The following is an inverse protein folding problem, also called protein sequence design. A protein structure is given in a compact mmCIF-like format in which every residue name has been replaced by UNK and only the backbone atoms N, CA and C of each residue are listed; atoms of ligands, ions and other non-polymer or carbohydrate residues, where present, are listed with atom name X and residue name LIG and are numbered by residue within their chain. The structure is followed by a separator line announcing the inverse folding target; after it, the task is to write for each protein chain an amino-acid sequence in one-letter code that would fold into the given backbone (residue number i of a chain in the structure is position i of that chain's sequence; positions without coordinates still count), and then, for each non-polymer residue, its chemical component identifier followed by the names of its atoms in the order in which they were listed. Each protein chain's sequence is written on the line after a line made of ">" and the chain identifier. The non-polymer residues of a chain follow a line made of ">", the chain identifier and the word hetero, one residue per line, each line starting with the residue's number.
data_IF_434237107112
#
_entry.id   IF_434237107112
#
_cell.length_a   1.000
_cell.length_b   1.000
_cell.length_c   1.000
_cell.angle_alpha   90.00
_cell.angle_beta   90.00
_cell.angle_gamma   90.00
#
_symmetry.space_group_name_H-M   'P 1'
#
loop_
_entity.id
_entity.type
_entity.pdbx_description
1 polymer ?
#
# COMPACT_ATOMS: atom_id res chain seq x y z
N UNK A 1 26.23 -2.28 -3.60
CA UNK A 1 26.18 -3.48 -2.45
C UNK A 1 26.57 -4.59 -2.78
N UNK A 2 26.68 -5.66 -4.25
CA UNK A 2 26.82 -6.76 -4.69
C UNK A 2 28.24 -6.82 -5.12
N UNK A 3 29.66 -6.11 -4.91
CA UNK A 3 30.70 -5.71 -5.44
C UNK A 3 31.89 -6.45 -4.91
N UNK A 4 31.25 -6.47 -3.35
CA UNK A 4 32.54 -7.13 -2.18
C UNK A 4 32.74 -8.55 -2.22
N UNK A 5 31.60 -9.26 -2.14
CA UNK A 5 30.97 -10.45 -1.01
C UNK A 5 31.71 -11.79 -2.81
N UNK A 6 32.38 -12.37 -2.09
CA UNK A 6 32.83 -13.55 -2.52
C UNK A 6 32.74 -14.94 -1.95
N UNK A 7 31.55 -15.92 -2.75
CA UNK A 7 30.91 -16.76 -2.20
C UNK A 7 32.30 -17.79 -1.97
N UNK A 8 32.14 -18.68 -0.59
CA UNK A 8 33.24 -19.76 -0.32
C UNK A 8 33.18 -20.46 -1.59
N UNK A 9 34.39 -21.36 -1.95
CA UNK A 9 34.95 -22.69 -2.67
C UNK A 9 34.42 -23.55 -2.26
N UNK A 10 33.14 -24.05 -2.32
CA UNK A 10 32.77 -24.78 -1.36
C UNK A 10 31.11 -24.89 -2.64
N UNK A 11 30.78 -26.46 -2.93
CA UNK A 11 29.61 -27.00 -3.74
C UNK A 11 27.96 -26.82 -3.33
N UNK A 12 28.32 -26.77 -1.46
CA UNK A 12 26.97 -27.02 -0.67
C UNK A 12 26.62 -25.77 -0.29
N UNK A 13 27.08 -24.39 -0.88
CA UNK A 13 26.95 -22.82 -0.46
C UNK A 13 25.53 -22.10 -1.02
N UNK A 14 24.85 -21.44 -0.22
CA UNK A 14 23.90 -20.26 -1.04
C UNK A 14 24.01 -19.25 -0.81
N UNK A 15 23.93 -18.24 -1.60
CA UNK A 15 23.97 -16.70 -0.96
C UNK A 15 22.66 -16.42 -0.60
N UNK A 16 22.56 -15.76 0.06
CA UNK A 16 21.16 -15.27 0.83
C UNK A 16 21.28 -13.23 0.87
N UNK A 17 20.16 -12.71 0.47
CA UNK A 17 19.64 -11.09 0.19
C UNK A 17 18.51 -10.89 0.86
N UNK A 18 18.33 -9.96 1.80
CA UNK A 18 17.41 -9.29 2.28
C UNK A 18 17.03 -7.95 1.49
N UNK A 19 15.52 -7.51 1.08
CA UNK A 19 15.19 -6.81 -0.05
C UNK A 19 13.79 -6.38 0.56
N UNK A 20 13.70 -4.78 1.41
CA UNK A 20 12.71 -4.08 1.73
C UNK A 20 13.39 -2.36 0.78
N UNK A 21 12.26 -2.50 0.14
CA UNK A 21 12.31 -0.33 -0.06
C UNK A 21 11.69 0.06 0.82
N UNK A 22 12.35 0.68 2.08
CA UNK A 22 11.96 1.21 3.83
C UNK A 22 10.80 1.93 3.53
N UNK A 23 11.34 3.11 3.18
CA UNK A 23 10.29 4.10 2.66
C UNK A 23 8.81 4.22 2.42
N UNK A 24 8.27 2.99 2.06
CA UNK A 24 7.22 1.81 1.01
C UNK A 24 6.66 1.12 2.20
N UNK A 25 7.39 0.19 2.50
CA UNK A 25 7.27 -0.93 3.06
C UNK A 25 7.01 -0.63 4.81
N UNK A 26 7.51 0.87 5.31
CA UNK A 26 7.61 0.85 6.41
C UNK A 26 5.94 2.21 6.50
N UNK A 27 5.78 2.61 5.37
CA UNK A 27 4.88 3.71 5.37
C UNK A 27 5.86 5.34 5.50
N UNK A 28 6.62 5.80 5.33
CA UNK A 28 7.72 6.50 6.03
C UNK A 28 7.43 7.47 4.91
N UNK A 29 7.62 9.12 5.30
CA UNK A 29 8.59 10.44 4.61
C UNK A 29 8.00 10.61 3.35
N UNK A 30 6.95 10.26 2.53
CA UNK A 30 6.20 10.11 1.27
C UNK A 30 6.79 9.42 0.45
N UNK A 31 6.19 7.84 0.61
CA UNK A 31 6.40 6.98 -0.45
C UNK A 31 5.08 6.29 -0.64
N UNK A 32 4.07 6.74 -0.46
CA UNK A 32 2.90 6.13 -0.19
C UNK A 32 2.68 5.22 -1.75
N UNK A 33 2.94 5.15 -2.98
CA UNK A 33 2.88 4.62 -4.48
C UNK A 33 4.39 4.15 -4.83
N UNK A 34 4.28 2.68 -4.87
CA UNK A 34 5.19 1.79 -5.55
C UNK A 34 5.19 1.67 -6.72
N UNK A 35 4.36 1.37 -7.41
CA UNK A 35 3.68 0.80 -9.02
C UNK A 35 4.61 2.49 -9.88
N UNK A 36 5.73 2.50 -9.87
CA UNK A 36 5.98 3.64 -11.15
C UNK A 36 7.33 2.62 -11.53
N UNK A 37 7.90 3.42 -12.79
CA UNK A 37 8.60 2.42 -13.92
C UNK A 37 9.88 2.32 -13.26
N UNK A 38 10.64 3.73 -12.74
CA UNK A 38 11.94 3.44 -11.71
C UNK A 38 11.82 3.05 -10.67
N UNK A 39 10.44 2.22 -9.65
CA UNK A 39 10.72 1.10 -8.83
C UNK A 39 10.58 -0.22 -9.46
N UNK A 40 9.96 -0.35 -10.50
CA UNK A 40 10.11 -1.51 -11.18
C UNK A 40 11.60 -1.77 -11.98
N UNK A 41 12.40 -0.99 -12.73
CA UNK A 41 13.18 -1.31 -13.09
C UNK A 41 14.51 -1.53 -12.16
N UNK A 42 14.31 -0.67 -10.72
CA UNK A 42 15.61 -0.82 -10.02
C UNK A 42 15.07 -2.59 -9.10
N UNK A 43 13.92 -2.71 -8.89
CA UNK A 43 13.68 -4.29 -8.43
C UNK A 43 14.12 -5.11 -9.57
N UNK A 44 13.80 -4.67 -11.25
CA UNK A 44 14.24 -6.06 -12.05
C UNK A 44 15.87 -5.90 -12.26
N UNK A 45 16.41 -4.71 -12.37
CA UNK A 45 17.97 -4.53 -11.97
C UNK A 45 18.59 -5.20 -11.07
N UNK A 46 18.40 -5.28 -9.75
CA UNK A 46 18.78 -6.36 -8.20
C UNK A 46 19.25 -7.51 -8.82
N UNK A 47 17.42 -7.95 -9.00
CA UNK A 47 17.34 -9.19 -9.44
C UNK A 47 17.89 -9.73 -10.17
N UNK A 48 18.39 -9.03 -11.38
CA UNK A 48 19.25 -9.69 -12.91
C UNK A 48 21.02 -9.37 -12.45
N UNK A 49 21.09 -8.44 -11.61
CA UNK A 49 22.77 -8.42 -11.12
C UNK A 49 22.55 -9.77 -9.73
N UNK A 50 21.75 -10.17 -9.29
CA UNK A 50 22.29 -11.29 -8.56
C UNK A 50 22.23 -12.11 -9.20
N UNK A 51 20.93 -12.56 -10.67
CA UNK A 51 21.33 -13.65 -11.11
C UNK A 51 22.83 -14.10 -11.95
N UNK A 52 23.11 -12.70 -13.03
CA UNK A 52 24.05 -13.05 -13.60
C UNK A 52 25.01 -13.03 -12.55
N UNK A 53 25.56 -12.94 -10.93
CA UNK A 53 26.58 -13.48 -10.20
C UNK A 53 26.46 -14.39 -10.02
N UNK A 54 25.48 -15.00 -9.36
CA UNK A 54 25.40 -15.90 -9.12
C UNK A 54 24.96 -17.07 -9.21
N UNK A 55 23.69 -17.16 -9.80
CA UNK A 55 22.59 -18.18 -10.30
C UNK A 55 22.80 -18.64 -11.66
N UNK A 56 23.70 -17.49 -12.29
CA UNK A 56 24.05 -18.05 -13.40
C UNK A 56 25.22 -18.97 -13.67
N UNK A 57 25.88 -18.69 -12.35
CA UNK A 57 27.00 -19.56 -12.00
C UNK A 57 26.91 -20.98 -11.35
N UNK A 58 25.92 -21.30 -11.19
CA UNK A 58 25.59 -22.43 -10.39
C UNK A 58 25.53 -22.07 -9.09
N UNK A 59 25.46 -21.03 -8.01
CA UNK A 59 25.45 -20.91 -6.97
C UNK A 59 23.55 -20.64 -6.27
N UNK A 60 22.67 -21.14 -5.51
CA UNK A 60 21.98 -20.63 -5.42
C UNK A 60 21.73 -19.33 -4.88
N UNK A 61 20.13 -18.67 -5.18
CA UNK A 61 20.16 -17.19 -4.04
C UNK A 61 18.89 -17.46 -3.34
N UNK A 62 18.69 -17.01 -2.18
CA UNK A 62 17.87 -17.20 -1.53
C UNK A 62 17.51 -15.51 -1.52
N UNK A 63 16.00 -14.95 -1.67
CA UNK A 63 15.93 -13.34 -1.00
C UNK A 63 14.78 -14.36 0.48
N UNK A 64 15.92 -14.02 1.59
CA UNK A 64 15.59 -14.61 3.18
C UNK A 64 14.69 -13.92 3.78
N UNK A 65 14.56 -12.66 3.29
CA UNK A 65 13.74 -11.34 3.53
C UNK A 65 13.18 -10.65 2.53
N UNK A 66 11.96 -10.20 2.78
CA UNK A 66 10.97 -9.39 1.85
C UNK A 66 9.51 -9.68 2.79
N UNK A 67 9.03 -8.06 2.87
CA UNK A 67 7.83 -8.02 3.23
C UNK A 67 7.19 -6.46 3.45
N UNK A 68 5.75 -6.00 3.73
CA UNK A 68 5.32 -5.06 4.22
C UNK A 68 5.80 -4.94 5.69
N UNK A 69 6.23 -4.05 6.42
CA UNK A 69 6.87 -3.63 7.32
C UNK A 69 5.35 -2.77 8.56
N UNK A 70 4.32 -2.21 7.61
CA UNK A 70 3.29 -1.52 8.07
C UNK A 70 2.29 -1.96 7.78
N UNK A 71 1.09 -2.13 8.46
CA UNK A 71 -0.53 -2.68 8.30
C UNK A 71 -1.46 -1.59 7.81
N UNK A 72 -0.92 -0.46 8.14
CA UNK A 72 -1.26 0.87 7.22
C UNK A 72 -0.61 1.42 6.41
N UNK A 73 -0.85 0.84 5.24
CA UNK A 73 -0.52 0.86 3.84
C UNK A 73 -1.63 1.26 2.72
N UNK A 74 -1.41 1.87 1.52
CA UNK A 74 -2.67 1.23 0.46
C UNK A 74 -2.24 0.58 -0.13
N UNK A 75 -3.12 -0.93 0.57
CA UNK A 75 -2.72 -2.02 -0.15
C UNK A 75 -2.85 -2.17 -1.20
N UNK A 76 -3.77 -1.73 -2.16
CA UNK A 76 -3.43 -1.99 -3.85
C UNK A 76 -2.29 -1.93 -4.38
N UNK A 77 -1.43 -1.38 -4.33
CA UNK A 77 0.44 -0.87 -3.69
C UNK A 77 0.81 -1.93 -3.32
N UNK A 78 0.64 -1.99 -2.44
CA UNK A 78 1.60 -3.21 -1.40
C UNK A 78 1.51 -4.73 -2.22
N UNK A 79 -0.26 -4.90 -2.88
CA UNK A 79 0.31 -6.14 -3.70
C UNK A 79 0.70 -6.30 -4.93
N UNK A 80 0.77 -5.48 -5.80
CA UNK A 80 1.22 -5.07 -6.23
C UNK A 80 2.68 -4.87 -6.20
N UNK A 81 3.68 -4.17 -5.32
CA UNK A 81 4.90 -4.45 -4.89
C UNK A 81 5.45 -6.12 -4.25
N UNK A 82 4.75 -7.09 -3.80
CA UNK A 82 4.48 -8.04 -3.34
C UNK A 82 4.74 -9.04 -5.00
N UNK A 83 3.97 -8.74 -5.94
CA UNK A 83 3.11 -9.56 -7.05
C UNK A 83 5.32 -9.27 -7.70
N UNK A 84 5.82 -7.81 -7.81
CA UNK A 84 6.51 -7.36 -8.80
C UNK A 84 8.01 -8.27 -8.08
N UNK A 85 7.85 -8.34 -7.03
CA UNK A 85 9.13 -8.68 -6.31
C UNK A 85 9.42 -10.70 -6.60
N UNK A 86 8.25 -11.17 -6.28
CA UNK A 86 8.21 -12.81 -6.76
C UNK A 86 8.17 -12.76 -8.19
N UNK A 87 7.76 -12.20 -8.59
CA UNK A 87 7.63 -12.47 -10.59
C UNK A 87 9.07 -12.26 -10.91
N UNK A 88 10.08 -10.80 -10.19
CA UNK A 88 11.23 -10.82 -10.78
C UNK A 88 12.37 -11.96 -10.20
N UNK A 89 11.59 -12.27 -8.97
CA UNK A 89 12.66 -13.06 -8.12
C UNK A 89 12.44 -14.67 -9.08
N UNK A 90 11.35 -15.33 -9.48
CA UNK A 90 11.30 -16.44 -10.19
C UNK A 90 11.68 -16.28 -11.54
N UNK A 91 11.55 -15.27 -12.27
CA UNK A 91 12.36 -15.09 -13.81
C UNK A 91 13.75 -15.39 -13.67
N UNK A 92 14.30 -15.02 -12.51
CA UNK A 92 15.76 -14.66 -12.10
C UNK A 92 16.74 -16.53 -11.26
N UNK A 93 15.61 -17.28 -11.51
CA UNK A 93 15.69 -18.48 -10.08
C UNK A 93 16.37 -18.26 -8.96
N UNK A 94 15.56 -17.02 -8.30
CA UNK A 94 15.85 -17.07 -6.89
C UNK A 94 14.82 -17.43 -6.06
N UNK A 95 14.81 -17.78 -4.96
CA UNK A 95 13.92 -18.43 -4.04
C UNK A 95 13.53 -17.43 -2.68
N UNK A 96 12.32 -16.81 -2.61
CA UNK A 96 12.15 -15.92 -2.03
C UNK A 96 11.00 -16.61 0.12
N UNK A 97 10.89 -16.17 0.71
CA UNK A 97 11.14 -16.03 1.96
C UNK A 97 10.37 -15.06 2.53
N UNK A 98 9.23 -14.64 2.50
CA UNK A 98 7.87 -13.74 3.30
C UNK A 98 8.38 -14.19 4.25
N UNK A 99 8.57 -12.20 4.84
CA UNK A 99 8.86 -11.96 6.44
C UNK A 99 7.52 -11.73 6.83
N UNK A 100 7.76 -12.64 8.13
CA UNK A 100 6.37 -12.66 9.14
C UNK A 100 6.38 -12.53 10.35
N UNK A 101 6.34 -11.95 10.96
CA UNK A 101 6.51 -11.64 12.42
C UNK A 101 5.06 -11.69 13.48
N UNK A 102 4.17 -12.22 12.46
CA UNK A 102 2.93 -12.29 13.33
C UNK A 102 1.95 -11.48 13.56
N UNK A 103 2.75 -10.29 13.47
CA UNK A 103 2.08 -9.18 14.17
C UNK A 103 1.10 -8.05 12.70
N UNK A 104 2.22 -8.10 11.69
CA UNK A 104 1.86 -7.37 10.85
C UNK A 104 1.32 -7.85 9.58
N UNK A 105 1.47 -7.68 8.44
CA UNK A 105 0.93 -8.08 6.76
C UNK A 105 0.81 -9.39 6.73
N UNK A 106 1.20 -10.17 7.54
CA UNK A 106 1.40 -11.76 7.23
C UNK A 106 -0.23 -12.63 8.02
N UNK A 107 0.98 -14.10 9.19
CA UNK A 107 -0.20 -14.44 9.44
C UNK A 107 -0.67 -14.57 10.25
N UNK A 108 -2.28 -14.23 11.07
CA UNK A 108 -2.47 -14.58 12.37
C UNK A 108 -2.45 -15.44 12.96
N UNK A 109 -1.54 -15.96 14.01
CA UNK A 109 -1.87 -16.91 14.65
C UNK A 109 -2.51 -17.81 15.34
N UNK A 110 -3.21 -16.58 15.88
CA UNK A 110 -4.43 -17.15 16.61
C UNK A 110 -5.74 -17.22 16.03
N UNK A 111 -5.98 -16.59 14.73
CA UNK A 111 -7.42 -16.97 14.13
C UNK A 111 -7.02 -17.74 12.89
N UNK A 112 -5.64 -18.48 12.56
CA UNK A 112 -5.21 -18.95 11.72
C UNK A 112 -5.76 -18.27 10.19
N UNK A 113 -5.35 -17.55 9.80
CA UNK A 113 -6.14 -16.78 8.78
C UNK A 113 -5.03 -15.64 8.44
N UNK A 114 -4.79 -15.66 6.96
CA UNK A 114 -3.80 -14.57 6.72
C UNK A 114 -4.39 -13.33 6.35
N UNK A 115 -3.41 -12.36 6.78
CA UNK A 115 -4.14 -11.14 7.30
C UNK A 115 -2.90 -10.12 5.67
N UNK A 116 -3.69 -8.98 4.80
CA UNK A 116 -5.09 -9.04 4.77
C UNK A 116 -5.63 -10.31 4.11
N UNK A 117 -7.20 -10.29 3.89
CA UNK A 117 -7.36 -11.55 2.69
C UNK A 117 -7.30 -11.27 1.27
N UNK A 118 -6.80 -12.64 0.54
CA UNK A 118 -6.31 -12.80 -0.45
C UNK A 118 -4.59 -12.08 -0.39
N UNK A 119 -4.08 -11.35 0.10
CA UNK A 119 -2.67 -11.10 0.52
C UNK A 119 -1.56 -12.05 -0.41
N UNK A 120 -1.45 -13.20 0.55
CA UNK A 120 -0.60 -14.20 0.17
C UNK A 120 -0.90 -14.97 -1.42
N UNK A 121 -1.92 -14.61 -1.93
CA UNK A 121 -2.09 -15.47 -3.30
C UNK A 121 -1.42 -14.75 -4.25
N UNK A 122 -1.40 -13.58 -4.12
CA UNK A 122 -0.25 -12.44 -4.80
C UNK A 122 0.89 -12.85 -5.00
N UNK A 123 1.56 -13.64 -4.01
CA UNK A 123 2.91 -13.86 -3.32
C UNK A 123 3.02 -15.77 -4.60
N UNK A 124 2.06 -16.26 -3.74
CA UNK A 124 2.24 -17.90 -4.10
C UNK A 124 1.94 -18.26 -5.69
N UNK A 125 1.28 -16.89 -6.57
CA UNK A 125 0.98 -16.99 -8.24
C UNK A 125 2.50 -16.60 -8.73
N UNK A 126 2.72 -15.56 -8.21
CA UNK A 126 3.96 -14.66 -8.46
C UNK A 126 5.25 -15.44 -8.70
N UNK A 127 5.21 -16.26 -7.36
CA UNK A 127 6.36 -16.99 -7.28
C UNK A 127 6.43 -18.57 -7.95
N UNK A 128 5.39 -18.51 -8.12
CA UNK A 128 5.22 -20.18 -9.27
C UNK A 128 4.90 -19.74 -10.88
N UNK A 129 5.03 -18.06 -11.38
CA UNK A 129 5.47 -17.88 -12.30
C UNK A 129 4.06 -17.46 -13.19
N UNK A 130 2.98 -17.87 -12.42
CA UNK A 130 1.71 -17.44 -12.91
C UNK A 130 1.10 -15.68 -12.56
N UNK A 131 0.50 -15.13 -13.64
CA UNK A 131 0.71 -13.89 -13.66
C UNK A 131 -0.35 -13.59 -12.79
N UNK A 132 -0.65 -12.09 -12.03
CA UNK A 132 -1.78 -11.64 -11.64
C UNK A 132 -1.80 -10.53 -12.09
N UNK A 133 -3.40 -9.89 -12.45
CA UNK A 133 -3.71 -8.98 -13.07
C UNK A 133 -4.37 -7.70 -11.72
N UNK A 134 -3.82 -6.52 -11.92
CA UNK A 134 -4.19 -5.16 -11.16
C UNK A 134 -5.41 -4.77 -12.14
N UNK A 135 -6.09 -4.07 -10.94
CA UNK A 135 -7.10 -2.74 -11.46
C UNK A 135 -7.17 -1.49 -10.36
N UNK A 136 -6.58 -0.54 -11.62
CA UNK A 136 -6.37 1.15 -11.29
C UNK A 136 -7.01 1.95 -11.30
N UNK A 137 -7.64 3.16 -10.59
CA UNK A 137 -7.54 3.03 -8.83
C UNK A 137 -7.61 1.55 -8.19
N UNK A 138 -7.22 1.31 -7.36
CA UNK A 138 -7.61 -0.44 -6.46
C UNK A 138 -8.55 -0.01 -5.48
N UNK A 139 -8.90 1.81 -5.21
CA UNK A 139 -10.35 2.22 -4.79
C UNK A 139 -11.04 2.86 -5.39
N UNK A 140 -12.17 2.75 -5.23
CA UNK A 140 -13.78 4.11 -5.91
C UNK A 140 -13.84 4.70 -5.07
N UNK A 141 -13.63 5.85 -4.90
CA UNK A 141 -14.46 7.09 -4.20
C UNK A 141 -15.07 8.21 -4.98
N UNK A 142 -16.56 7.95 -4.34
CA UNK A 142 -17.74 8.86 -4.62
C UNK A 142 -17.60 10.58 -3.42
N UNK A 143 -17.97 10.95 -3.80
CA UNK A 143 -17.91 12.20 -3.08
C UNK A 143 -19.84 12.27 -2.48
N UNK A 144 -19.38 12.64 -1.33
CA UNK A 144 -20.87 12.84 -1.23
C UNK A 144 -21.35 14.42 -1.54
N UNK A 145 -22.98 14.88 -1.88
CA UNK A 145 -23.21 16.22 -2.52
C UNK A 145 -22.82 16.17 -3.42
N UNK A 146 -21.82 15.10 -4.43
CA UNK A 146 -21.57 15.41 -5.94
C UNK A 146 -22.56 14.48 -6.93
N UNK A 147 -22.66 14.81 -7.85
CA UNK A 147 -23.39 13.98 -9.08
C UNK A 147 -22.65 12.35 -8.86
N UNK A 148 -23.48 11.71 -8.56
CA UNK A 148 -22.62 9.75 -9.44
C UNK A 148 -22.59 9.78 -10.30
N UNK A 149 -21.09 9.83 -11.30
CA UNK A 149 -20.80 9.82 -12.49
C UNK A 149 -20.22 7.84 -12.80
N UNK A 150 -20.05 7.35 -14.06
CA UNK A 150 -19.22 6.77 -14.31
C UNK A 150 -18.19 6.74 -13.60
N UNK A 151 -17.42 5.52 -13.16
CA UNK A 151 -15.79 5.17 -12.75
C UNK A 151 -15.21 4.47 -13.68
N UNK A 152 -14.02 5.10 -14.34
CA UNK A 152 -12.94 4.10 -14.96
C UNK A 152 -12.26 3.54 -14.48
N UNK A 153 -11.68 2.37 -14.91
CA UNK A 153 -10.40 1.79 -13.92
C UNK A 153 -10.11 1.30 -15.05
N UNK A 154 -8.35 1.19 -14.96
CA UNK A 154 -7.42 0.81 -15.85
C UNK A 154 -6.98 -0.83 -15.24
N UNK A 155 -6.81 -1.64 -16.39
CA UNK A 155 -6.92 -3.15 -16.55
C UNK A 155 -5.65 -3.27 -16.72
N UNK A 156 -4.32 -3.40 -15.49
CA UNK A 156 -3.06 -4.17 -15.56
C UNK A 156 -3.19 -5.73 -15.91
N UNK A 157 -3.82 -6.29 -17.01
CA UNK A 157 -4.56 -7.67 -17.18
C UNK A 157 -2.67 -8.98 -17.05
N UNK A 158 -1.20 -8.22 -17.67
CA UNK A 158 -0.22 -9.13 -17.75
C UNK A 158 -1.00 -10.94 -18.78
N UNK A 159 -1.39 -10.77 -19.34
CA UNK A 159 -1.80 -11.49 -20.66
C UNK A 159 -3.14 -12.35 -19.87
N UNK A 160 -3.71 -12.20 -19.11
CA UNK A 160 -4.97 -12.35 -18.56
C UNK A 160 -6.10 -11.74 -19.07
N UNK A 161 -7.62 -12.39 -18.97
CA UNK A 161 -8.69 -11.60 -19.60
C UNK A 161 -9.59 -11.73 -17.81
N UNK A 162 -10.35 -10.46 -17.82
CA UNK A 162 -11.25 -10.22 -16.78
C UNK A 162 -12.48 -11.15 -17.02
N UNK A 163 -12.75 -12.13 -16.45
CA UNK A 163 -13.81 -12.93 -16.08
C UNK A 163 -15.25 -12.52 -16.40
N UNK A 164 -15.27 -11.80 -14.58
CA UNK A 164 -16.42 -11.50 -13.75
C UNK A 164 -16.15 -10.46 -12.93
N UNK A 165 -17.17 -9.82 -12.52
CA UNK A 165 -16.80 -8.97 -10.95
C UNK A 165 -17.86 -8.69 -10.05
N UNK A 166 -17.95 -9.42 -9.57
CA UNK A 166 -19.22 -10.03 -7.86
C UNK A 166 -19.19 -8.41 -7.05
N UNK A 167 -19.89 -8.39 -5.82
CA UNK A 167 -20.51 -7.63 -5.00
C UNK A 167 -20.74 -8.61 -4.22
N UNK A 168 -19.67 -9.02 -3.37
CA UNK A 168 -20.58 -10.21 -2.45
C UNK A 168 -20.14 -11.58 -3.34
N UNK A 169 -21.53 -12.23 -3.32
CA UNK A 169 -22.04 -13.36 -4.12
C UNK A 169 -22.84 -12.94 -5.43
N UNK A 170 -22.89 -11.66 -5.46
CA UNK A 170 -24.07 -11.06 -6.29
C UNK A 170 -23.12 -10.54 -7.85
N UNK A 171 -23.17 -11.19 -8.89
CA UNK A 171 -22.18 -11.06 -10.24
C UNK A 171 -23.18 -9.70 -10.55
N UNK A 172 -22.35 -9.09 -10.93
CA UNK A 172 -22.85 -8.00 -11.91
C UNK A 172 -22.86 -8.54 -13.10
N UNK A 173 -23.83 -7.47 -13.79
CA UNK A 173 -24.12 -7.97 -15.78
C UNK A 173 -23.38 -6.90 -16.47
N UNK A 174 -22.49 -7.56 -17.45
CA UNK A 174 -21.58 -6.84 -18.35
C UNK A 174 -22.86 -6.04 -19.44
N UNK A 175 -22.69 -5.13 -19.57
CA UNK A 175 -23.22 -4.00 -20.56
C UNK A 175 -24.33 -3.41 -19.92
N UNK A 176 -24.31 -3.85 -18.56
CA UNK A 176 -25.74 -3.52 -17.50
C UNK A 176 -25.05 -2.26 -16.35
N UNK A 177 -24.23 -3.05 -15.55
CA UNK A 177 -23.71 -2.78 -14.25
C UNK A 177 -22.55 -2.07 -14.73
N UNK A 178 -21.48 -2.54 -15.42
CA UNK A 178 -20.27 -2.13 -16.10
C UNK A 178 -20.07 -2.83 -17.27
N UNK A 179 -18.95 -1.87 -18.28
CA UNK A 179 -18.19 -2.09 -19.52
C UNK A 179 -16.75 -2.41 -19.50
N UNK A 180 -16.58 -2.76 -20.49
CA UNK A 180 -15.06 -3.20 -20.55
C UNK A 180 -14.47 -2.87 -22.18
N UNK A 181 -13.90 -2.17 -22.31
CA UNK A 181 -13.54 -1.94 -23.73
C UNK A 181 -11.75 -1.85 -23.62
N UNK A 182 -10.86 -2.64 -24.19
CA UNK A 182 -9.61 -2.91 -24.31
C UNK A 182 -9.39 -3.33 -23.06
N UNK A 183 -8.49 -2.33 -21.95
CA UNK A 183 -7.91 -2.75 -20.96
C UNK A 183 -8.27 -1.24 -20.07
N UNK A 184 -10.05 -0.74 -20.25
CA UNK A 184 -10.83 0.17 -19.93
C UNK A 184 -11.71 -0.74 -19.11
N UNK A 185 -12.36 -0.18 -17.65
CA UNK A 185 -13.61 -1.12 -16.85
C UNK A 185 -14.40 0.41 -16.84
N UNK A 186 -15.38 0.28 -16.73
CA UNK A 186 -15.92 1.21 -16.35
C UNK A 186 -17.32 0.97 -15.55
N UNK A 187 -17.56 1.24 -14.47
CA UNK A 187 -18.66 0.97 -13.32
C UNK A 187 -19.49 2.10 -13.77
N UNK A 188 -20.90 1.38 -14.05
CA UNK A 188 -21.65 2.32 -14.65
C UNK A 188 -22.48 3.16 -13.35
N UNK A 189 -22.54 4.69 -13.44
CA UNK A 189 -23.20 5.61 -12.84
C UNK A 189 -24.58 4.76 -12.33
N UNK A 190 -25.58 4.18 -12.76
CA UNK A 190 -26.95 3.37 -12.58
C UNK A 190 -26.80 2.02 -11.32
N UNK A 191 -25.57 1.41 -11.70
CA UNK A 191 -25.17 0.64 -10.85
C UNK A 191 -24.25 1.19 -9.56
N UNK A 192 -23.37 2.09 -9.32
CA UNK A 192 -23.14 2.96 -8.38
C UNK A 192 -24.27 3.53 -7.63
N UNK A 193 -25.20 4.13 -8.04
CA UNK A 193 -26.84 4.59 -7.30
C UNK A 193 -27.17 3.17 -6.75
N UNK A 194 -26.95 2.27 -6.81
CA UNK A 194 -28.28 1.04 -6.71
C UNK A 194 -27.30 0.66 -5.24
N UNK A 195 -26.01 1.27 -5.08
CA UNK A 195 -25.23 -0.22 -3.87
C UNK A 195 -24.98 1.28 -3.02
N UNK A 196 -25.36 2.55 -3.38
CA UNK A 196 -24.73 4.03 -2.37
C UNK A 196 -25.96 3.84 -0.96
N UNK A 197 -25.79 3.50 0.03
CA UNK A 197 -26.04 4.07 1.14
C UNK A 197 -25.73 5.71 1.67
N UNK A 198 -26.89 6.41 1.38
CA UNK A 198 -26.61 7.87 1.46
C UNK A 198 -26.56 8.11 2.89
N UNK A 199 -27.32 7.38 3.93
CA UNK A 199 -27.25 7.70 5.22
C UNK A 199 -25.34 7.79 5.74
N UNK A 200 -24.42 6.72 5.15
CA UNK A 200 -23.57 6.73 5.36
C UNK A 200 -22.28 6.91 4.52
N UNK A 201 -21.21 7.62 5.42
CA UNK A 201 -19.76 7.63 4.69
C UNK A 201 -18.61 6.07 4.86
N UNK A 202 -17.64 5.99 4.52
CA UNK A 202 -16.74 5.02 4.01
C UNK A 202 -17.37 3.91 3.26
N UNK A 203 -16.86 2.60 3.59
CA UNK A 203 -17.22 1.50 2.65
C UNK A 203 -18.15 0.74 2.00
N UNK A 204 -19.03 1.13 1.26
CA UNK A 204 -20.34 1.02 0.79
C UNK A 204 -20.77 0.09 -0.09
N UNK A 205 -19.43 -1.13 -0.80
CA UNK A 205 -19.23 -2.66 -1.28
C UNK A 205 -17.81 -2.73 -1.70
N UNK A 206 -17.69 -3.96 -1.70
CA UNK A 206 -15.86 -4.56 -2.10
C UNK A 206 -16.44 -5.20 -3.37
N UNK A 207 -15.62 -4.82 -4.15
CA UNK A 207 -16.28 -5.82 -5.80
C UNK A 207 -14.94 -6.01 -5.97
N UNK A 208 -15.18 -7.59 -6.08
CA UNK A 208 -14.17 -8.74 -6.42
C UNK A 208 -14.39 -9.19 -7.74
N UNK A 209 -13.24 -8.66 -8.62
CA UNK A 209 -12.84 -8.55 -10.24
C UNK A 209 -12.34 -10.38 -10.09
N UNK A 210 -12.72 -11.05 -11.01
CA UNK A 210 -12.07 -12.19 -11.79
C UNK A 210 -11.65 -11.93 -12.71
N UNK A 211 -10.28 -12.88 -12.51
CA UNK A 211 -9.64 -13.18 -14.15
C UNK A 211 -8.87 -14.27 -14.53
N UNK A 212 -8.73 -14.67 -15.69
CA UNK A 212 -8.44 -15.71 -16.14
C UNK A 212 -7.64 -17.14 -15.47
N UNK A 213 -6.58 -15.97 -14.48
CA UNK A 213 -5.54 -17.07 -13.99
C UNK A 213 -5.36 -15.71 -12.86
N UNK A 214 -4.35 -16.52 -11.54
CA UNK A 214 -3.90 -15.71 -10.98
C UNK A 214 -4.99 -15.12 -9.67
N UNK A 215 -4.95 -13.95 -8.54
CA UNK A 215 -5.33 -13.57 -7.32
C UNK A 215 -6.42 -12.49 -8.06
N UNK A 216 -7.96 -13.13 -7.58
CA UNK A 216 -8.71 -11.44 -7.52
C UNK A 216 -8.23 -10.37 -6.88
N UNK A 217 -9.09 -8.96 -7.32
CA UNK A 217 -8.58 -8.11 -7.31
C UNK A 217 -9.89 -7.57 -6.43
N UNK A 218 -9.74 -7.31 -4.69
CA UNK A 218 -10.65 -6.80 -3.96
C UNK A 218 -10.82 -5.02 -4.21
N UNK A 219 -11.59 -4.57 -4.75
CA UNK A 219 -11.88 -2.71 -4.98
C UNK A 219 -12.57 -2.31 -3.91
N UNK A 220 -12.38 -1.45 -3.40
CA UNK A 220 -13.51 -0.83 -2.27
C UNK A 220 -14.41 0.28 -2.94
N UNK A 221 -15.59 0.07 -2.79
CA UNK A 221 -16.22 1.50 -3.38
C UNK A 221 -16.70 2.30 -1.44
N UNK A 222 -16.45 3.56 -2.03
CA UNK A 222 -15.89 4.19 -1.11
C UNK A 222 -16.92 5.21 -0.92
N UNK A 223 -17.84 5.85 -0.08
CA UNK A 223 -18.32 6.94 0.01
C UNK A 223 -17.69 8.12 0.92
N UNK A 224 -17.14 9.28 0.52
CA UNK A 224 -16.65 10.19 1.50
C UNK A 224 -16.85 11.61 1.23
N UNK A 225 -16.35 12.65 2.08
CA UNK A 225 -16.69 13.72 2.35
C UNK A 225 -15.04 14.28 3.08
N UNK A 226 -15.04 15.64 2.80
CA UNK A 226 -13.58 16.23 3.71
C UNK A 226 -13.47 15.82 5.03
N UNK A 227 -12.22 15.30 5.16
CA UNK A 227 -11.96 15.15 6.69
C UNK A 227 -11.99 16.29 7.14
N UNK A 228 -12.29 16.32 8.38
CA UNK A 228 -11.66 17.24 9.73
C UNK A 228 -11.16 16.77 10.98
N UNK A 229 -10.10 17.91 10.88
CA UNK A 229 -9.66 18.13 12.52
C UNK A 229 -9.90 18.73 13.49
N UNK A 230 -10.37 18.41 14.90
CA UNK A 230 -10.77 19.34 15.83
C UNK A 230 -9.58 20.48 15.82
N UNK A 231 -9.96 22.14 15.89
CA UNK A 231 -8.87 22.30 16.24
C UNK A 231 -8.15 22.07 17.61
N UNK A 232 -6.89 21.86 17.82
CA UNK A 232 -6.55 22.06 18.99
C UNK A 232 -5.03 22.78 19.03
N UNK A 233 -5.78 23.94 19.89
CA UNK A 233 -4.41 24.86 20.32
C UNK A 233 -4.09 24.33 21.89
N UNK A 234 -2.53 23.91 21.37
CA UNK A 234 -1.58 23.47 22.48
C UNK A 234 -0.68 24.45 22.75
N UNK A 235 -1.05 24.89 24.01
CA UNK A 235 0.19 26.00 24.69
C UNK A 235 0.87 24.82 25.20
N UNK A 236 2.23 24.42 25.12
CA UNK A 236 3.20 23.84 25.16
C UNK A 236 4.31 24.85 26.42
N UNK A 237 3.95 25.18 27.52
CA UNK A 237 4.76 25.47 28.22
C UNK A 237 5.75 24.48 29.21
N UNK A 238 5.45 23.22 28.90
CA UNK A 238 6.30 22.40 29.48
C UNK A 238 6.23 20.83 28.21
N UNK A 239 7.51 20.33 28.26
CA UNK A 239 8.07 18.72 27.50
C UNK A 239 6.04 18.07 27.59
N UNK A 240 6.03 17.19 27.02
CA UNK A 240 4.71 16.27 26.70
C UNK A 240 5.76 14.87 27.12
N UNK A 241 4.88 14.48 28.27
CA UNK A 241 5.10 13.56 29.26
C UNK A 241 4.89 11.83 28.29
N UNK A 242 4.04 12.19 27.72
CA UNK A 242 3.32 11.23 26.67
C UNK A 242 2.89 11.18 25.23
N UNK A 243 2.30 10.80 24.51
CA UNK A 243 1.80 10.53 23.36
C UNK A 243 0.85 11.93 23.27
N UNK A 244 0.92 12.71 21.71
CA UNK A 244 -0.17 13.84 21.79
C UNK A 244 -1.66 12.83 21.28
N UNK A 245 -2.45 12.76 21.10
CA UNK A 245 -3.30 12.07 20.65
C UNK A 245 -4.72 13.32 19.93
N UNK A 246 -4.95 13.31 18.50
CA UNK A 246 -5.39 14.14 18.31
C UNK A 246 -6.83 13.42 17.55
N UNK A 247 -8.28 14.24 17.74
CA UNK A 247 -9.55 13.82 17.25
C UNK A 247 -9.46 13.94 16.09
N UNK A 248 -9.84 12.92 14.81
CA UNK A 248 -9.75 12.98 13.70
C UNK A 248 -10.56 12.46 13.17
N UNK A 249 -11.24 13.10 12.19
CA UNK A 249 -13.15 12.63 11.52
C UNK A 249 -12.29 12.38 10.15
N UNK A 250 -12.29 11.22 9.74
CA UNK A 250 -11.77 10.75 8.51
C UNK A 250 -13.04 10.83 6.83
N UNK A 251 -14.31 10.74 7.78
CA UNK A 251 -15.32 11.00 6.94
C UNK A 251 -15.23 10.03 5.58
N UNK A 252 -15.24 8.63 5.39
CA UNK A 252 -14.86 7.81 4.95
C UNK A 252 -13.38 7.89 4.00
N UNK A 253 -12.81 9.00 4.45
CA UNK A 253 -10.99 8.81 3.36
C UNK A 253 -10.21 8.05 4.73
N UNK A 254 -8.74 8.57 4.04
CA UNK A 254 -7.56 7.20 4.49
C UNK A 254 -6.81 8.42 4.16
N UNK A 255 -5.43 8.75 5.20
CA UNK A 255 -4.17 9.16 5.78
C UNK A 255 -3.49 8.28 4.41
N UNK A 256 -3.20 9.43 3.33
CA UNK A 256 -1.76 8.88 2.31
C UNK A 256 -0.65 9.35 2.87
N UNK A 257 -0.19 10.09 3.40
CA UNK A 257 0.72 10.37 4.77
C UNK A 257 0.84 12.10 4.49
N UNK A 258 1.85 12.41 5.60
CA UNK A 258 1.54 13.70 6.67
C UNK A 258 2.92 14.19 6.53
N UNK A 259 2.88 15.74 6.69
CA UNK A 259 4.27 16.47 6.62
C UNK A 259 4.05 17.74 8.11
N UNK A 260 5.07 18.26 8.45
CA UNK A 260 4.95 19.27 8.96
C UNK A 260 6.17 20.19 9.36
N UNK A 261 5.57 21.56 8.67
CA UNK A 261 6.82 22.27 9.16
C UNK A 261 6.49 23.27 10.00
N UNK A 262 7.15 24.27 10.33
CA UNK A 262 7.51 25.35 11.08
C UNK A 262 6.93 26.71 10.13
N UNK A 263 6.43 28.49 10.94
CA UNK A 263 6.48 29.37 10.51
C UNK A 263 7.08 29.69 9.00
N UNK A 264 8.46 29.53 8.88
CA UNK A 264 9.18 29.36 7.83
C UNK A 264 9.31 28.39 6.70
N UNK A 265 8.54 26.99 7.00
CA UNK A 265 8.28 26.62 5.68
C UNK A 265 9.52 24.86 6.32
N UNK A 266 10.30 25.17 7.40
CA UNK A 266 11.46 24.05 7.24
C UNK A 266 10.47 23.20 8.32
N UNK A 267 11.49 21.68 8.13
CA UNK A 267 10.71 20.63 8.71
C UNK A 267 10.82 20.98 10.14
N UNK A 268 9.84 20.16 10.88
CA UNK A 268 9.85 20.34 12.38
C UNK A 268 10.96 19.43 13.04
N UNK A 269 11.03 18.17 12.27
CA UNK A 269 12.01 16.70 12.27
C UNK A 269 12.86 17.19 12.10
N UNK A 270 13.96 17.51 13.59
CA UNK A 270 15.35 18.03 13.56
C UNK A 270 16.16 16.82 13.68
N UNK A 271 15.83 15.70 13.76
CA UNK A 271 16.22 14.37 13.54
C UNK A 271 16.52 14.20 11.86
N UNK A 272 15.71 13.93 10.92
CA UNK A 272 14.98 13.93 9.80
C UNK A 272 15.00 15.07 8.93
N UNK A 273 15.86 16.30 9.38
CA UNK A 273 15.53 17.19 8.85
C UNK A 273 15.77 17.58 6.92
N UNK A 274 15.92 16.73 6.73
CA UNK A 274 16.18 16.61 5.41
C UNK A 274 14.62 16.06 4.46
N UNK A 275 13.26 15.99 4.93
CA UNK A 275 12.50 15.92 4.61
C UNK A 275 11.42 16.62 5.63
N UNK A 276 10.50 16.76 4.76
CA UNK A 276 9.01 17.47 5.54
C UNK A 276 8.57 16.90 6.32
N UNK A 277 8.21 15.21 5.49
CA UNK A 277 7.39 14.41 5.39
C UNK A 277 7.75 13.77 7.03
N UNK A 278 6.37 12.79 7.39
CA UNK A 278 6.59 12.20 9.08
C UNK A 278 6.73 10.92 8.55
N UNK A 279 7.53 10.41 9.61
CA UNK A 279 7.90 8.48 9.31
C UNK A 279 6.50 8.06 10.42
N UNK A 280 5.46 7.16 9.77
CA UNK A 280 4.86 6.33 10.17
C UNK A 280 5.05 5.39 11.24
N UNK A 281 5.07 5.18 12.47
CA UNK A 281 5.29 4.71 13.77
C UNK A 281 6.21 5.55 14.33
N UNK A 282 7.44 5.79 14.06
CA UNK A 282 8.09 7.27 14.80
C UNK A 282 7.65 8.54 15.46
N UNK A 283 6.94 9.01 14.21
CA UNK A 283 6.33 10.67 14.46
C UNK A 283 5.39 10.36 15.19
N UNK A 284 4.43 9.69 14.17
CA UNK A 284 3.00 9.50 14.47
C UNK A 284 2.69 8.30 13.94
N UNK A 285 1.54 7.92 14.64
CA UNK A 285 0.85 6.86 14.09
C UNK A 285 -1.04 7.07 14.00
N UNK A 286 -1.60 6.32 13.25
CA UNK A 286 -3.29 6.54 13.23
C UNK A 286 -3.89 5.37 13.35
N UNK A 287 -5.26 5.57 13.64
CA UNK A 287 -6.11 4.01 14.00
C UNK A 287 -7.47 4.17 12.46
N UNK A 288 -7.28 4.82 11.63
CA UNK A 288 -8.02 5.32 10.12
C UNK A 288 -9.51 4.96 10.84
N UNK A 289 -10.27 5.30 11.81
CA UNK A 289 -11.17 5.70 12.92
C UNK A 289 -11.19 6.94 13.12
N UNK A 290 -10.96 7.64 14.47
CA UNK A 290 -11.07 8.29 15.25
C UNK A 290 -9.89 9.54 15.51
N UNK A 291 -8.95 8.91 15.54
CA UNK A 291 -7.38 9.59 16.03
C UNK A 291 -5.98 9.50 14.83
N UNK A 292 -5.29 10.34 15.31
CA UNK A 292 -4.02 10.75 15.00
C UNK A 292 -3.22 10.68 16.25
N UNK A 293 -1.86 9.91 16.48
CA UNK A 293 -1.43 10.41 17.47
C UNK A 293 0.42 10.50 17.38
N UNK A 294 0.44 11.95 17.96
CA UNK A 294 1.81 12.02 17.24
C UNK A 294 3.06 11.46 18.82
N UNK A 295 4.06 11.04 18.19
CA UNK A 295 4.61 10.74 19.54
C UNK A 295 5.84 11.34 19.95
N UNK A 296 5.69 11.15 21.25
CA UNK A 296 6.23 12.27 22.46
C UNK A 296 7.01 12.93 22.02
N UNK A 297 7.89 12.32 21.39
CA UNK A 297 9.31 12.73 21.20
C UNK A 297 9.56 13.57 19.58
N UNK A 298 8.59 13.14 18.66
CA UNK A 298 8.27 13.92 17.70
C UNK A 298 7.26 14.91 18.08
N UNK A 299 6.52 15.29 18.89
CA UNK A 299 5.53 16.47 19.50
C UNK A 299 6.49 17.69 20.77
N UNK A 300 7.53 16.71 21.11
CA UNK A 300 8.43 17.20 21.61
C UNK A 300 9.49 18.32 21.03
N UNK A 301 9.40 17.86 19.17
CA UNK A 301 10.01 19.08 18.77
C UNK A 301 9.45 20.31 18.33
N UNK A 302 7.86 20.46 17.99
CA UNK A 302 7.60 21.48 18.03
C UNK A 302 8.12 22.73 19.11
N UNK A 303 9.25 23.88 18.64
CA UNK A 303 9.64 24.97 19.63
C UNK A 303 8.81 26.49 19.61
N UNK A 304 8.37 25.91 18.10
CA UNK A 304 7.48 27.19 17.26
C UNK A 304 6.13 27.11 16.76
N UNK A 305 5.52 27.76 16.27
CA UNK A 305 4.21 27.68 15.41
C UNK A 305 4.44 26.89 14.33
N UNK A 306 3.85 25.83 14.38
CA UNK A 306 4.02 24.88 12.85
C UNK A 306 2.86 24.39 12.63
N UNK A 307 2.71 23.64 11.31
CA UNK A 307 1.54 23.00 10.56
C UNK A 307 1.86 21.91 10.04
N UNK A 308 0.86 20.85 10.85
CA UNK A 308 1.14 19.64 10.43
C UNK A 308 -0.14 19.50 9.06
N UNK A 309 0.67 19.08 8.11
CA UNK A 309 -0.74 19.06 7.21
C UNK A 309 -0.75 17.14 6.98
N UNK A 310 -2.04 16.66 6.42
CA UNK A 310 -1.89 15.34 5.91
C UNK A 310 -3.10 15.32 4.64
N UNK A 311 -2.15 14.71 3.64
CA UNK A 311 -2.50 14.66 2.64
C UNK A 311 -3.81 13.39 2.69
N UNK A 312 -4.86 13.06 2.03
CA UNK A 312 -5.48 11.86 1.76
C UNK A 312 -6.15 11.32 0.95
N UNK A 313 -6.67 9.80 0.63
CA UNK A 313 -7.18 9.38 -0.58
C UNK A 313 -8.61 9.96 -0.44
N UNK A 314 -9.54 9.88 -2.00
CA UNK A 314 -8.56 10.44 -2.60
C UNK A 314 -7.60 11.21 -2.90
N UNK A 315 -6.68 11.34 -3.50
CA UNK A 315 -5.50 12.16 -3.90
C UNK A 315 -6.26 13.96 -3.94
N UNK A 316 -5.52 15.01 -3.88
CA UNK A 316 -5.64 16.26 -3.97
C UNK A 316 -7.09 17.30 -3.27
N UNK A 317 -7.26 16.10 -2.00
CA UNK A 317 -7.90 16.62 -0.96
C UNK A 317 -7.43 16.90 0.71
#
# INVERSE_FOLDING_TARGET
>A
MLASFTAPNDPNVAVTVHYYPYQFASNSWNMPVWNTPENKASVAGIFKQLHDKYVAKGIPVILGEYAMMSDIVYWPEARFFMDNVNKEAYKNGITTMFWDDGWNSGFDRVNLKMKPDNYIKYILNAAQGIPNSFVWPGEFYIREGSPVTDITAALDLYGNTLTDVYNGTARLTRGMDYTVSGTTFTLKASYLNKILDASKLGQQAVLTFKFSQGADNEVNVIRYKPATVQPLLINKSQPFTGDLVVPFNYNGMKIKHAWAVDETGQPVDKVNNWTKYLEWGGDYTYDNKSTVTFRKDFANMFDRNATVTFEMWPSGT
#
